data_IF_831316060020
#
_entry.id   IF_831316060020
#
_cell.length_a   1.000
_cell.length_b   1.000
_cell.length_c   1.000
_cell.angle_alpha   90.00
_cell.angle_beta   90.00
_cell.angle_gamma   90.00
#
_symmetry.space_group_name_H-M   'P 1'
#
loop_
_entity.id
_entity.type
_entity.pdbx_description
1 polymer ?
#
# COMPACT_ATOMS: atom_id res chain seq x y z
N UNK A 1 38.86 -16.82 -19.51
CA UNK A 1 39.54 -15.64 -19.99
C UNK A 1 38.55 -14.40 -20.87
N UNK A 2 38.17 -13.45 -19.96
CA UNK A 2 37.60 -12.15 -20.29
C UNK A 2 35.92 -12.07 -20.39
N UNK A 3 35.16 -11.63 -18.91
CA UNK A 3 34.32 -10.73 -18.67
C UNK A 3 34.11 -9.57 -19.82
N UNK A 4 33.32 -9.36 -19.90
CA UNK A 4 33.00 -7.45 -19.62
C UNK A 4 31.49 -7.80 -18.72
N UNK A 5 31.80 -6.47 -18.00
CA UNK A 5 31.24 -4.71 -17.92
C UNK A 5 30.35 -4.37 -17.10
N UNK A 6 30.78 -4.12 -16.15
CA UNK A 6 29.69 -3.05 -15.08
C UNK A 6 28.37 -2.59 -15.84
N UNK A 7 27.24 -3.04 -14.72
CA UNK A 7 25.80 -1.82 -15.20
C UNK A 7 26.35 -0.80 -13.73
N UNK A 8 26.66 0.53 -14.30
CA UNK A 8 26.50 1.79 -13.95
C UNK A 8 24.85 1.99 -12.78
N UNK A 9 24.91 2.01 -11.93
CA UNK A 9 23.75 2.32 -10.39
C UNK A 9 23.27 3.50 -11.83
N UNK A 10 22.35 4.08 -11.52
CA UNK A 10 21.59 5.00 -11.01
C UNK A 10 20.94 5.51 -10.23
N UNK A 11 21.22 6.21 -9.18
CA UNK A 11 20.40 6.43 -7.80
C UNK A 11 19.43 7.72 -7.79
N UNK A 12 18.42 7.62 -8.22
CA UNK A 12 17.37 8.79 -7.92
C UNK A 12 17.43 8.75 -6.63
N UNK A 13 18.01 10.32 -6.28
CA UNK A 13 17.39 11.35 -5.27
C UNK A 13 16.10 11.48 -5.09
N UNK A 14 15.38 11.38 -4.07
CA UNK A 14 14.06 11.56 -3.53
C UNK A 14 14.02 12.55 -2.08
N UNK A 15 14.97 13.48 -1.96
CA UNK A 15 14.38 14.72 -1.02
C UNK A 15 12.86 15.16 -0.74
N UNK A 16 12.03 14.66 -0.01
CA UNK A 16 10.97 15.42 0.16
C UNK A 16 10.11 14.55 1.26
N UNK A 17 10.31 14.66 2.03
CA UNK A 17 9.14 14.48 3.72
C UNK A 17 9.87 14.87 4.74
N UNK A 18 8.88 15.85 5.17
CA UNK A 18 8.49 16.48 6.74
C UNK A 18 9.11 17.19 7.91
N UNK A 19 9.19 18.19 7.65
CA UNK A 19 8.65 19.19 8.90
C UNK A 19 7.88 18.35 9.51
N UNK A 20 7.79 18.25 10.93
CA UNK A 20 6.92 18.27 12.60
C UNK A 20 7.78 18.22 13.17
N UNK A 21 7.66 19.27 14.05
CA UNK A 21 8.95 18.53 15.41
C UNK A 21 7.84 19.80 16.21
N UNK A 22 6.71 19.90 17.02
CA UNK A 22 6.24 20.39 17.96
C UNK A 22 7.18 20.70 19.58
N UNK A 23 6.40 21.57 20.47
CA UNK A 23 7.40 21.26 21.62
C UNK A 23 8.62 22.20 22.22
N UNK A 24 8.42 22.88 22.76
CA UNK A 24 8.07 23.40 24.07
C UNK A 24 8.16 24.91 24.70
N UNK A 25 6.88 25.50 25.12
CA UNK A 25 7.43 26.75 25.63
C UNK A 25 7.69 26.31 26.91
N UNK A 26 8.72 27.87 27.46
CA UNK A 26 9.40 27.61 29.10
C UNK A 26 8.15 29.04 29.48
N UNK A 27 7.49 29.00 30.53
CA UNK A 27 6.68 29.71 30.90
C UNK A 27 7.49 30.26 32.19
N UNK A 28 8.09 31.62 32.36
CA UNK A 28 9.12 32.11 33.40
C UNK A 28 8.05 32.73 34.96
N UNK A 29 8.11 31.99 35.74
CA UNK A 29 7.03 32.32 36.76
C UNK A 29 8.06 33.78 37.31
N UNK A 30 7.40 34.43 37.82
CA UNK A 30 7.97 36.14 38.35
C UNK A 30 7.82 35.90 39.75
N UNK A 31 8.89 36.15 40.45
CA UNK A 31 8.47 36.16 42.10
C UNK A 31 8.22 37.92 42.36
N UNK A 32 7.04 38.09 43.04
CA UNK A 32 7.00 38.87 43.83
C UNK A 32 7.26 39.21 45.27
N UNK A 33 7.84 39.90 45.85
CA UNK A 33 8.47 40.26 47.11
C UNK A 33 7.70 41.43 47.39
N UNK A 34 6.95 41.28 48.60
CA UNK A 34 6.59 42.46 49.39
C UNK A 34 7.48 42.99 50.33
N UNK A 35 7.61 44.14 50.67
CA UNK A 35 8.36 44.85 51.70
C UNK A 35 7.43 45.85 52.62
N UNK A 36 6.72 44.94 53.59
CA UNK A 36 6.35 46.10 54.73
C UNK A 36 7.32 46.95 55.62
N UNK A 37 7.00 48.10 55.51
CA UNK A 37 8.30 48.99 56.50
C UNK A 37 7.06 49.62 57.37
N UNK A 38 6.71 49.56 58.56
CA UNK A 38 6.50 50.54 59.37
C UNK A 38 7.01 50.81 60.45
N UNK A 39 7.18 52.26 60.47
CA UNK A 39 7.42 53.31 61.31
C UNK A 39 6.21 53.42 62.61
N UNK A 40 6.79 53.46 63.93
CA UNK A 40 6.27 54.33 64.84
C UNK A 40 7.34 54.59 66.00
N UNK A 41 7.22 56.22 66.02
CA UNK A 41 7.99 56.59 67.17
C UNK A 41 7.27 56.67 68.76
N UNK A 42 8.41 57.15 69.51
CA UNK A 42 7.86 57.47 70.79
C UNK A 42 9.14 58.19 71.38
N UNK A 43 8.37 59.42 71.67
CA UNK A 43 9.69 60.94 72.29
C UNK A 43 9.67 60.65 73.30
N UNK A 44 11.13 60.92 74.19
CA UNK A 44 11.23 61.70 75.38
C UNK A 44 11.53 62.67 75.42
N UNK A 45 10.52 63.59 76.55
CA UNK A 45 10.46 65.35 76.94
C UNK A 45 11.27 64.86 77.82
N UNK A 46 12.56 65.93 78.15
CA UNK A 46 13.03 66.22 79.10
C UNK A 46 12.71 67.09 79.85
N UNK A 47 12.58 67.12 81.38
CA UNK A 47 11.86 68.39 82.20
C UNK A 47 13.25 68.46 82.95
N UNK A 48 14.34 69.52 82.70
CA UNK A 48 15.28 69.94 83.51
C UNK A 48 14.77 71.28 83.96
N UNK A 49 14.46 71.21 85.48
CA UNK A 49 14.79 72.58 86.30
C UNK A 49 14.69 73.64 85.86
N UNK A 50 12.79 73.70 86.79
CA UNK A 50 12.86 75.23 87.60
C UNK A 50 13.59 75.00 88.54
N UNK A 51 14.80 75.94 88.76
CA UNK A 51 15.38 76.38 89.93
C UNK A 51 15.63 78.24 89.82
N UNK A 52 14.90 79.15 90.43
CA UNK A 52 15.69 80.12 91.27
C UNK A 52 14.41 81.29 91.62
N UNK A 53 14.29 81.20 93.26
CA UNK A 53 14.25 81.92 94.23
C UNK A 53 13.26 83.24 94.04
N UNK A 54 12.26 83.34 94.43
CA UNK A 54 11.65 84.68 95.25
C UNK A 54 11.30 84.58 96.85
N UNK A 55 11.84 85.08 97.63
CA UNK A 55 12.37 85.41 98.82
C UNK A 55 10.65 85.92 99.48
N UNK A 56 10.27 85.10 100.47
CA UNK A 56 9.89 85.74 102.09
C UNK A 56 9.58 84.97 103.04
N UNK A 57 10.08 85.28 104.17
CA UNK A 57 10.37 84.21 105.31
C UNK A 57 8.74 84.74 105.77
N UNK A 58 8.62 83.20 106.81
CA UNK A 58 7.62 83.60 107.96
C UNK A 58 7.10 81.91 108.09
N UNK A 59 7.38 80.85 108.85
CA UNK A 59 6.18 80.28 110.28
C UNK A 59 6.86 78.85 109.24
N UNK A 60 7.83 78.44 108.13
CA UNK A 60 7.79 76.97 107.58
C UNK A 60 8.80 75.91 108.54
N UNK A 61 8.82 75.88 109.49
CA UNK A 61 9.05 75.02 110.88
C UNK A 61 8.29 73.98 110.99
N UNK A 62 6.77 74.10 110.84
CA UNK A 62 5.99 73.17 111.54
C UNK A 62 5.32 72.06 110.51
N UNK A 63 5.75 72.74 109.06
CA UNK A 63 5.01 72.17 107.84
C UNK A 63 5.98 70.95 107.57
N UNK A 64 7.02 71.11 107.52
CA UNK A 64 8.13 70.42 107.36
C UNK A 64 7.70 68.57 108.06
N UNK A 65 7.66 68.79 109.30
CA UNK A 65 7.54 67.33 110.06
C UNK A 65 6.35 66.97 109.57
N UNK A 66 5.10 67.26 109.19
CA UNK A 66 3.95 66.66 108.67
C UNK A 66 3.70 66.36 107.03
N UNK A 67 4.52 67.22 106.34
CA UNK A 67 5.07 66.90 105.04
C UNK A 67 5.86 65.69 105.18
N UNK A 68 6.98 65.51 106.03
CA UNK A 68 7.68 64.29 106.60
C UNK A 68 7.20 62.89 106.54
N UNK A 69 6.39 63.37 107.49
CA UNK A 69 5.36 61.81 107.39
C UNK A 69 4.28 61.41 106.83
N UNK A 70 3.57 62.21 106.10
CA UNK A 70 2.83 62.20 104.91
C UNK A 70 3.76 61.37 103.69
N UNK A 71 4.90 61.83 103.91
CA UNK A 71 5.79 61.15 102.82
C UNK A 71 6.33 59.51 102.72
N UNK A 72 6.93 59.43 104.02
CA UNK A 72 7.00 58.33 104.86
C UNK A 72 5.94 57.44 104.46
N UNK A 73 4.59 57.59 104.80
CA UNK A 73 3.21 56.82 104.78
C UNK A 73 3.30 56.50 103.76
N UNK A 74 3.36 57.56 102.60
CA UNK A 74 2.87 57.65 100.93
C UNK A 74 4.04 56.35 100.32
N UNK A 75 5.65 56.40 100.89
CA UNK A 75 6.27 55.50 100.94
C UNK A 75 6.39 54.03 100.50
N UNK A 76 5.89 54.13 102.15
CA UNK A 76 5.04 52.82 102.58
C UNK A 76 4.01 51.96 101.71
N UNK A 77 3.29 52.80 101.64
CA UNK A 77 2.06 52.86 100.65
C UNK A 77 2.76 52.59 98.87
N UNK A 78 3.35 52.86 98.18
CA UNK A 78 4.23 52.51 97.23
C UNK A 78 4.60 51.06 97.74
N UNK A 79 5.42 50.93 98.53
CA UNK A 79 6.24 49.70 99.01
C UNK A 79 5.76 48.65 98.63
N UNK A 80 4.37 48.72 99.32
CA UNK A 80 3.06 47.67 99.80
C UNK A 80 2.25 47.27 98.25
N UNK A 81 2.32 48.34 97.47
CA UNK A 81 1.42 47.95 96.17
C UNK A 81 2.77 47.59 95.19
N UNK A 82 3.53 47.96 95.55
CA UNK A 82 4.86 47.13 94.79
C UNK A 82 5.12 45.40 94.81
N UNK A 83 5.20 45.19 95.92
CA UNK A 83 5.24 43.91 96.41
C UNK A 83 3.74 43.18 95.91
N UNK A 84 2.75 43.68 96.02
CA UNK A 84 1.44 43.39 95.70
C UNK A 84 1.15 42.95 94.36
N UNK A 85 2.10 44.05 93.01
CA UNK A 85 2.26 43.82 91.90
C UNK A 85 3.20 42.99 91.44
N UNK A 86 4.34 42.57 91.83
CA UNK A 86 5.10 41.47 91.85
C UNK A 86 4.86 40.40 92.18
N UNK A 87 4.21 39.98 93.27
CA UNK A 87 3.26 38.99 93.04
C UNK A 87 2.15 38.57 92.43
N UNK A 88 1.18 39.55 92.05
CA UNK A 88 0.45 39.60 90.66
C UNK A 88 1.28 38.96 89.63
N UNK A 89 2.29 39.66 89.20
CA UNK A 89 3.07 39.83 88.14
C UNK A 89 3.57 38.34 87.97
N UNK A 90 3.98 37.77 89.27
CA UNK A 90 4.68 35.75 89.44
C UNK A 90 3.49 34.98 89.45
N UNK A 91 2.43 35.45 89.29
CA UNK A 91 1.58 34.26 89.49
C UNK A 91 0.97 34.32 87.93
N UNK A 92 0.70 35.71 87.60
CA UNK A 92 0.33 35.32 85.69
C UNK A 92 1.80 34.73 85.19
N UNK A 93 2.99 35.31 85.44
CA UNK A 93 4.07 33.75 84.94
C UNK A 93 3.78 32.60 84.76
N UNK A 94 3.27 32.21 86.28
CA UNK A 94 3.12 30.79 86.51
C UNK A 94 1.71 30.34 85.22
N UNK A 95 0.98 31.11 85.11
CA UNK A 95 -0.33 30.58 84.96
C UNK A 95 -0.01 30.76 83.00
N UNK A 96 1.00 31.26 82.52
CA UNK A 96 1.53 31.74 81.34
C UNK A 96 2.26 30.18 81.20
N UNK A 97 2.92 29.85 81.86
CA UNK A 97 3.70 28.80 81.76
C UNK A 97 2.96 27.24 81.55
N UNK A 98 2.14 27.52 82.40
CA UNK A 98 0.91 26.01 83.02
C UNK A 98 0.24 26.35 81.36
N UNK A 99 -0.51 27.36 80.63
CA UNK A 99 -0.83 27.34 79.59
C UNK A 99 -0.06 27.33 78.36
N UNK A 100 1.03 27.73 78.55
CA UNK A 100 1.99 26.65 76.72
C UNK A 100 2.68 25.68 77.15
N UNK A 101 2.14 24.87 78.48
CA UNK A 101 2.44 23.53 78.68
C UNK A 101 1.63 22.31 78.18
N UNK A 102 -0.06 23.12 78.65
CA UNK A 102 -1.15 22.48 77.64
C UNK A 102 -0.69 22.56 76.60
N UNK A 103 -0.76 24.07 75.81
CA UNK A 103 -1.08 23.89 74.49
C UNK A 103 0.26 23.02 73.84
N UNK A 104 1.58 23.33 74.19
CA UNK A 104 2.64 22.08 73.93
C UNK A 104 2.05 20.29 73.88
N UNK A 105 0.94 19.88 74.47
CA UNK A 105 1.19 19.02 75.09
C UNK A 105 -0.31 18.89 73.88
N UNK A 106 -1.68 19.17 73.72
CA UNK A 106 -2.53 19.27 72.60
C UNK A 106 -1.81 19.35 71.48
N UNK A 107 -1.05 20.16 70.40
CA UNK A 107 0.18 20.46 69.95
C UNK A 107 0.58 18.74 69.44
N UNK A 108 1.30 18.23 70.40
CA UNK A 108 2.05 17.22 70.12
C UNK A 108 0.59 15.98 69.75
N UNK A 109 -0.28 16.28 70.93
CA UNK A 109 -0.93 14.73 70.33
C UNK A 109 -2.05 15.23 69.23
N UNK A 110 -2.58 16.45 68.80
CA UNK A 110 -2.66 16.46 67.45
C UNK A 110 -1.71 15.84 65.89
N UNK A 111 -0.08 16.77 66.64
CA UNK A 111 0.37 15.93 64.91
C UNK A 111 0.55 14.18 65.17
N UNK A 112 0.76 13.53 66.45
CA UNK A 112 0.49 12.35 66.09
C UNK A 112 -0.96 11.73 65.57
N UNK A 113 -2.06 12.02 66.15
CA UNK A 113 -3.12 11.85 65.56
C UNK A 113 -3.30 12.07 63.58
N UNK A 114 -2.77 13.55 63.02
CA UNK A 114 -3.07 13.42 61.92
C UNK A 114 -1.63 12.36 60.84
N UNK A 115 -0.54 12.01 62.12
CA UNK A 115 0.57 11.42 61.78
C UNK A 115 -0.10 9.80 61.27
N UNK A 116 -1.07 9.43 61.87
CA UNK A 116 -2.01 8.63 62.06
C UNK A 116 -3.05 8.30 60.58
N UNK A 117 -3.41 9.93 60.75
CA UNK A 117 -4.45 9.86 59.74
C UNK A 117 -3.70 9.59 58.56
N UNK A 118 -1.99 10.08 58.22
CA UNK A 118 -1.03 10.06 57.16
C UNK A 118 -1.31 8.13 56.83
N UNK A 119 -0.76 7.98 57.85
CA UNK A 119 -0.39 6.29 57.87
C UNK A 119 -1.38 5.38 57.15
N UNK A 120 -2.71 5.63 57.83
CA UNK A 120 -3.81 4.74 57.29
C UNK A 120 -4.60 5.50 55.95
N UNK A 121 -4.36 6.67 55.38
CA UNK A 121 -4.43 6.66 54.19
C UNK A 121 -3.71 6.16 53.43
N UNK A 122 -2.66 6.53 53.45
CA UNK A 122 -1.59 5.94 52.64
C UNK A 122 -1.67 4.25 52.36
N UNK A 123 -2.14 3.47 53.77
CA UNK A 123 -2.24 2.00 53.65
C UNK A 123 -3.77 1.78 52.78
N UNK A 124 -5.16 2.60 53.06
CA UNK A 124 -5.52 2.50 51.92
C UNK A 124 -5.39 2.83 50.50
N UNK A 125 -5.06 3.51 50.33
CA UNK A 125 -4.41 3.85 48.82
C UNK A 125 -3.12 2.69 48.26
N UNK A 126 -2.77 2.22 48.76
CA UNK A 126 -2.10 1.07 48.79
C UNK A 126 -3.05 -0.20 48.07
N UNK A 127 -3.61 -0.83 48.61
CA UNK A 127 -4.65 -1.24 49.00
C UNK A 127 -5.55 -1.20 47.70
N UNK A 128 -5.91 0.07 47.55
CA UNK A 128 -6.69 0.40 46.45
C UNK A 128 -5.87 0.19 44.75
N UNK A 129 -4.98 0.34 45.13
CA UNK A 129 -4.09 0.29 43.91
C UNK A 129 -3.45 -0.96 43.49
N UNK A 130 -3.56 -1.73 44.58
CA UNK A 130 -2.89 -3.42 44.18
C UNK A 130 -4.00 -4.19 43.47
N UNK A 131 -5.48 -3.72 44.02
CA UNK A 131 -6.86 -4.18 43.62
C UNK A 131 -7.03 -3.70 42.32
N UNK A 132 -6.62 -2.26 41.70
CA UNK A 132 -6.91 -1.80 40.60
C UNK A 132 -5.69 -2.57 39.35
N UNK A 133 -4.60 -2.75 39.63
CA UNK A 133 -3.67 -3.61 39.57
C UNK A 133 -4.25 -4.96 38.98
N UNK A 134 -4.61 -5.76 40.03
CA UNK A 134 -5.15 -6.81 39.73
C UNK A 134 -6.19 -6.75 38.47
N UNK A 135 -7.18 -6.05 38.82
CA UNK A 135 -8.44 -5.96 37.96
C UNK A 135 -7.29 -5.69 35.79
N UNK A 136 -6.25 -5.02 36.25
CA UNK A 136 -6.20 -4.40 34.84
C UNK A 136 -5.45 -5.57 34.15
N UNK A 137 -4.27 -6.49 35.55
CA UNK A 137 -4.07 -7.84 34.33
C UNK A 137 -5.20 -8.87 34.47
N UNK A 138 -5.89 -9.43 34.73
CA UNK A 138 -7.45 -10.31 34.41
C UNK A 138 -7.48 -9.75 33.11
N UNK A 139 -7.89 -8.02 32.83
CA UNK A 139 -8.67 -7.76 31.44
C UNK A 139 -6.99 -8.06 30.77
N UNK A 140 -6.01 -7.96 31.17
CA UNK A 140 -5.10 -8.31 29.58
C UNK A 140 -5.17 -9.31 29.38
N UNK A 141 -5.06 -10.47 30.10
CA UNK A 141 -4.91 -11.79 30.22
C UNK A 141 -6.22 -12.08 29.24
N UNK A 142 -7.74 -11.60 29.25
CA UNK A 142 -8.48 -11.67 28.52
C UNK A 142 -8.37 -11.52 27.12
N UNK A 143 -7.75 -10.03 26.96
CA UNK A 143 -7.40 -9.76 25.56
C UNK A 143 -6.47 -10.60 24.87
N UNK A 144 -5.12 -10.66 25.70
CA UNK A 144 -4.37 -11.89 24.52
C UNK A 144 -5.60 -13.39 24.68
N UNK A 145 -6.05 -13.88 24.99
CA UNK A 145 -6.62 -15.36 24.58
C UNK A 145 -7.65 -14.86 23.70
N UNK A 146 -8.59 -13.52 23.32
CA UNK A 146 -9.00 -12.98 22.50
C UNK A 146 -8.40 -12.58 21.02
N UNK A 147 -7.37 -12.65 21.31
CA UNK A 147 -6.41 -12.08 20.01
C UNK A 147 -5.73 -13.10 19.65
N UNK A 148 -5.58 -13.96 20.18
CA UNK A 148 -4.74 -15.75 19.74
C UNK A 148 -5.88 -16.14 19.01
N UNK A 149 -7.13 -16.20 19.62
CA UNK A 149 -8.57 -16.82 18.88
C UNK A 149 -8.47 -16.25 17.13
N UNK A 150 -8.76 -14.75 16.96
CA UNK A 150 -8.23 -14.32 15.77
C UNK A 150 -7.53 -14.33 14.50
N UNK A 151 -6.35 -14.45 15.46
CA UNK A 151 -5.52 -14.90 14.61
C UNK A 151 -5.36 -16.17 14.04
N UNK A 152 -5.89 -17.53 14.54
CA UNK A 152 -5.75 -19.23 14.96
C UNK A 152 -7.27 -18.76 13.67
N UNK A 153 -7.86 -18.29 13.50
CA UNK A 153 -8.99 -18.06 12.75
C UNK A 153 -8.38 -17.09 11.32
N UNK A 154 -7.72 -15.79 11.18
CA UNK A 154 -7.28 -15.19 9.97
C UNK A 154 -6.32 -16.14 9.28
N UNK A 155 -5.06 -17.32 10.18
CA UNK A 155 -4.19 -18.20 9.24
C UNK A 155 -5.44 -19.09 8.90
N UNK A 156 -6.24 -19.97 9.64
CA UNK A 156 -7.19 -20.56 8.92
C UNK A 156 -7.85 -20.31 7.47
N UNK A 157 -8.19 -18.56 7.41
CA UNK A 157 -8.99 -18.26 6.39
C UNK A 157 -7.71 -17.90 5.56
N UNK A 158 -6.23 -17.65 5.15
CA UNK A 158 -5.64 -17.50 4.90
C UNK A 158 -5.45 -18.65 3.95
N UNK A 159 -5.06 -20.10 4.80
CA UNK A 159 -4.75 -21.71 4.20
C UNK A 159 -5.67 -21.79 3.33
N UNK A 160 -7.12 -21.59 3.83
CA UNK A 160 -8.45 -21.83 2.81
C UNK A 160 -7.97 -20.87 1.13
N UNK A 161 -7.78 -19.79 1.86
CA UNK A 161 -7.72 -19.05 0.35
C UNK A 161 -6.22 -18.98 -0.62
N UNK A 162 -5.47 -20.04 0.42
CA UNK A 162 -4.19 -20.65 -0.54
C UNK A 162 -4.00 -21.97 -0.97
N UNK A 163 -5.28 -22.72 -0.41
CA UNK A 163 -5.32 -24.50 -0.99
C UNK A 163 -6.55 -24.10 -2.14
N UNK A 164 -6.58 -22.82 -2.68
CA UNK A 164 -7.28 -22.42 -3.94
C UNK A 164 -6.04 -22.75 -4.51
N UNK A 165 -6.06 -24.20 -5.50
CA UNK A 165 -5.30 -24.73 -6.53
C UNK A 165 -5.46 -23.72 -7.96
N UNK A 166 -6.30 -22.83 -7.76
CA UNK A 166 -6.20 -21.35 -8.85
C UNK A 166 -5.53 -20.33 -8.58
N UNK A 167 -3.96 -20.37 -7.92
CA UNK A 167 -3.37 -19.24 -7.97
C UNK A 167 -2.05 -19.62 -9.56
N UNK A 168 -2.31 -20.56 -10.13
CA UNK A 168 -1.93 -20.97 -11.12
C UNK A 168 -2.79 -20.20 -12.31
N UNK A 169 -4.17 -20.45 -11.84
CA UNK A 169 -5.20 -19.96 -12.73
C UNK A 169 -4.93 -18.23 -12.47
N UNK A 170 -4.91 -17.65 -11.52
CA UNK A 170 -4.75 -16.26 -10.69
C UNK A 170 -3.34 -15.72 -11.63
N UNK A 171 -2.23 -16.29 -11.54
CA UNK A 171 -1.46 -16.02 -12.24
C UNK A 171 -1.13 -15.96 -14.04
N UNK A 172 -2.04 -16.78 -14.76
CA UNK A 172 -2.38 -16.91 -15.65
C UNK A 172 -3.32 -16.08 -15.86
N UNK A 173 -4.42 -15.21 -15.09
CA UNK A 173 -4.65 -13.99 -15.24
C UNK A 173 -3.83 -12.63 -15.29
N UNK A 174 -2.83 -12.79 -14.54
CA UNK A 174 -2.20 -11.65 -14.33
C UNK A 174 -0.80 -12.03 -15.66
N UNK A 175 -1.20 -12.89 -16.17
CA UNK A 175 -0.23 -12.96 -17.69
C UNK A 175 -1.47 -12.31 -18.42
N UNK A 176 -1.15 -10.64 -18.73
CA UNK A 176 -2.02 -9.97 -20.02
C UNK A 176 -2.46 -10.54 -21.28
N UNK A 177 -2.40 -12.03 -21.68
CA UNK A 177 -2.71 -12.76 -22.67
C UNK A 177 -3.32 -13.83 -22.31
N UNK A 178 -4.32 -13.73 -22.75
CA UNK A 178 -5.62 -14.73 -23.07
C UNK A 178 -5.53 -15.68 -24.34
N UNK A 179 -5.80 -16.80 -24.73
CA UNK A 179 -5.84 -17.44 -26.01
C UNK A 179 -7.22 -17.50 -26.30
N UNK A 180 -7.70 -17.34 -27.19
CA UNK A 180 -9.03 -17.53 -27.32
C UNK A 180 -9.33 -18.58 -28.86
N UNK A 181 -9.70 -20.04 -28.46
CA UNK A 181 -9.83 -20.75 -29.04
C UNK A 181 -11.37 -20.74 -29.63
N UNK A 182 -10.95 -20.87 -31.31
CA UNK A 182 -11.77 -20.83 -32.24
C UNK A 182 -12.10 -22.31 -32.87
N UNK A 183 -13.09 -23.17 -32.68
CA UNK A 183 -13.21 -24.06 -33.70
C UNK A 183 -13.09 -23.83 -35.26
N UNK A 184 -12.12 -24.55 -35.59
CA UNK A 184 -12.06 -23.49 -37.13
C UNK A 184 -11.78 -24.72 -38.18
N UNK A 185 -11.94 -24.49 -39.68
CA UNK A 185 -11.64 -24.85 -40.34
C UNK A 185 -11.33 -24.43 -41.98
N UNK A 186 -10.86 -25.31 -42.78
CA UNK A 186 -10.86 -24.75 -44.33
C UNK A 186 -12.39 -24.87 -44.60
N UNK A 187 -12.66 -23.81 -45.38
CA UNK A 187 -14.12 -23.69 -46.04
C UNK A 187 -13.86 -23.02 -47.80
N UNK A 188 -13.32 -21.85 -48.13
CA UNK A 188 -13.43 -21.38 -49.37
C UNK A 188 -12.09 -21.53 -49.87
N UNK A 189 -11.87 -21.65 -51.11
CA UNK A 189 -11.08 -21.97 -52.47
C UNK A 189 -11.50 -20.47 -53.12
N UNK A 190 -10.63 -19.44 -52.71
CA UNK A 190 -10.53 -18.07 -53.70
C UNK A 190 -10.51 -18.44 -55.24
N UNK A 191 -12.23 -18.19 -55.68
CA UNK A 191 -12.30 -18.04 -57.31
C UNK A 191 -11.53 -17.12 -58.37
N UNK A 192 -11.00 -15.88 -57.88
CA UNK A 192 -10.39 -15.56 -58.61
C UNK A 192 -9.18 -15.81 -58.79
N UNK A 193 -8.09 -16.85 -57.82
CA UNK A 193 -6.74 -16.76 -57.66
C UNK A 193 -6.40 -18.41 -58.16
N UNK A 194 -7.95 -19.23 -57.74
CA UNK A 194 -7.54 -20.77 -57.75
C UNK A 194 -8.48 -21.67 -58.69
N UNK A 195 -8.53 -21.29 -60.12
CA UNK A 195 -8.58 -21.90 -61.12
C UNK A 195 -8.09 -23.11 -62.00
N UNK A 196 -8.24 -24.53 -61.80
CA UNK A 196 -7.77 -25.53 -62.66
C UNK A 196 -7.38 -25.32 -64.21
N UNK A 197 -8.38 -24.35 -64.79
CA UNK A 197 -9.04 -24.24 -66.04
C UNK A 197 -10.03 -23.80 -65.81
N UNK A 198 -10.38 -22.65 -67.07
CA UNK A 198 -11.81 -22.32 -67.83
C UNK A 198 -12.94 -23.13 -67.02
N UNK A 199 -12.71 -24.61 -67.39
CA UNK A 199 -13.74 -25.25 -67.03
C UNK A 199 -14.29 -26.21 -65.93
N UNK A 200 -13.61 -25.51 -64.58
CA UNK A 200 -13.47 -25.78 -63.32
C UNK A 200 -13.06 -27.42 -63.04
N UNK A 201 -12.59 -28.32 -63.75
CA UNK A 201 -12.32 -29.38 -64.07
C UNK A 201 -12.27 -30.01 -62.54
N UNK A 202 -11.44 -29.46 -62.16
CA UNK A 202 -11.61 -29.68 -60.35
C UNK A 202 -11.35 -28.51 -59.78
N UNK A 203 -12.35 -29.13 -58.29
CA UNK A 203 -12.55 -28.10 -57.44
C UNK A 203 -13.09 -28.43 -56.53
N UNK A 204 -13.43 -27.98 -54.98
CA UNK A 204 -14.05 -28.37 -53.83
C UNK A 204 -15.25 -29.63 -54.03
N UNK A 205 -15.85 -30.13 -54.57
CA UNK A 205 -16.90 -30.72 -54.99
C UNK A 205 -16.26 -32.45 -55.33
N UNK A 206 -15.01 -32.02 -56.72
CA UNK A 206 -14.33 -32.91 -57.28
C UNK A 206 -13.02 -32.85 -56.76
N UNK A 207 -12.51 -32.91 -55.47
CA UNK A 207 -11.16 -33.14 -55.30
C UNK A 207 -10.12 -33.84 -55.78
N UNK A 208 -10.63 -34.54 -56.79
CA UNK A 208 -9.86 -35.96 -57.11
C UNK A 208 -9.63 -35.76 -58.82
N UNK A 209 -8.49 -35.83 -59.26
CA UNK A 209 -8.46 -36.12 -60.99
C UNK A 209 -7.18 -35.46 -61.26
N UNK A 210 -6.77 -34.81 -62.42
CA UNK A 210 -5.97 -34.32 -63.26
C UNK A 210 -6.82 -33.24 -63.86
N UNK A 211 -6.35 -32.12 -63.89
CA UNK A 211 -6.85 -30.66 -64.69
C UNK A 211 -6.67 -30.90 -66.06
N UNK A 212 -7.75 -31.08 -67.02
CA UNK A 212 -7.85 -31.57 -68.75
C UNK A 212 -6.64 -30.50 -69.10
N UNK A 213 -6.20 -29.42 -68.88
CA UNK A 213 -4.82 -28.86 -69.35
C UNK A 213 -3.68 -28.51 -68.54
N UNK A 214 -3.69 -29.77 -67.79
CA UNK A 214 -2.56 -30.52 -67.23
C UNK A 214 -2.08 -29.47 -66.25
N UNK A 215 -2.73 -28.31 -65.84
CA UNK A 215 -2.50 -27.54 -64.51
C UNK A 215 -2.43 -28.20 -62.95
N UNK A 216 -1.57 -27.57 -62.55
CA UNK A 216 -1.56 -27.69 -60.74
C UNK A 216 -2.83 -27.15 -60.49
N UNK A 217 -3.42 -27.54 -59.25
CA UNK A 217 -4.68 -27.02 -58.42
C UNK A 217 -4.42 -27.50 -56.61
N UNK A 218 -4.80 -26.94 -56.17
CA UNK A 218 -4.91 -27.25 -54.55
C UNK A 218 -6.41 -27.43 -53.98
N UNK A 219 -6.74 -28.29 -53.73
CA UNK A 219 -8.01 -28.45 -52.77
C UNK A 219 -8.10 -28.81 -51.55
N UNK A 220 -9.28 -28.53 -51.10
CA UNK A 220 -9.18 -28.97 -49.44
C UNK A 220 -9.87 -30.17 -49.47
N UNK A 221 -9.46 -31.73 -48.74
CA UNK A 221 -9.69 -32.67 -48.78
C UNK A 221 -10.09 -33.16 -47.65
N UNK A 222 -10.16 -31.92 -46.83
CA UNK A 222 -11.07 -32.38 -45.23
C UNK A 222 -10.78 -30.96 -44.70
N UNK A 223 -11.31 -30.64 -43.35
CA UNK A 223 -11.53 -29.51 -42.25
C UNK A 223 -10.04 -28.94 -42.48
N UNK A 224 -9.14 -29.76 -42.17
CA UNK A 224 -7.58 -29.39 -41.71
C UNK A 224 -6.33 -29.45 -43.03
N UNK A 225 -6.83 -30.58 -43.88
CA UNK A 225 -5.95 -30.56 -44.95
C UNK A 225 -5.84 -29.74 -45.90
N UNK A 226 -4.76 -29.39 -46.76
CA UNK A 226 -5.24 -28.56 -48.16
C UNK A 226 -4.33 -29.66 -49.10
N UNK A 227 -4.25 -30.24 -50.08
CA UNK A 227 -3.54 -30.96 -50.76
C UNK A 227 -3.39 -30.14 -52.21
N UNK A 228 -2.04 -29.98 -52.94
CA UNK A 228 -1.99 -29.49 -54.54
C UNK A 228 -1.83 -31.29 -55.26
N UNK A 229 -2.25 -31.11 -55.99
CA UNK A 229 -2.23 -31.71 -57.28
C UNK A 229 -0.95 -31.41 -57.91
N UNK A 230 0.24 -31.72 -58.00
CA UNK A 230 0.79 -31.35 -59.32
C UNK A 230 0.38 -31.64 -60.70
N UNK A 231 0.46 -30.02 -61.56
CA UNK A 231 0.34 -30.29 -62.85
C UNK A 231 1.07 -31.46 -63.73
N UNK A 232 0.72 -31.96 -64.47
CA UNK A 232 1.19 -33.16 -65.99
C UNK A 232 1.80 -32.19 -66.97
N UNK A 233 2.51 -31.63 -66.77
CA UNK A 233 2.98 -30.58 -67.94
C UNK A 233 2.58 -29.30 -68.23
N UNK A 234 1.56 -28.84 -67.12
CA UNK A 234 0.72 -27.44 -67.95
C UNK A 234 1.00 -26.28 -66.65
N UNK A 235 1.03 -25.03 -66.24
CA UNK A 235 0.86 -24.15 -65.25
C UNK A 235 0.66 -25.00 -64.31
N UNK A 236 1.76 -24.38 -63.05
CA UNK A 236 1.01 -24.68 -61.57
C UNK A 236 0.52 -23.53 -61.33
N UNK A 237 -1.27 -23.12 -61.03
CA UNK A 237 -1.56 -22.15 -60.12
C UNK A 237 -1.31 -21.57 -58.67
N UNK A 238 -1.63 -20.33 -58.63
CA UNK A 238 -1.77 -19.95 -57.08
C UNK A 238 -2.97 -20.45 -56.31
N UNK A 239 -3.19 -20.98 -54.96
CA UNK A 239 -4.38 -21.21 -54.64
C UNK A 239 -4.36 -20.34 -53.36
N UNK A 240 -5.44 -19.65 -53.10
CA UNK A 240 -5.83 -19.14 -52.25
C UNK A 240 -6.74 -19.62 -51.11
N UNK A 241 -6.63 -20.37 -50.10
CA UNK A 241 -7.87 -20.60 -49.17
C UNK A 241 -8.07 -19.49 -48.02
N UNK A 242 -9.51 -19.76 -47.58
CA UNK A 242 -9.83 -19.05 -46.15
C UNK A 242 -10.38 -20.42 -45.36
N UNK A 243 -9.94 -20.07 -43.96
CA UNK A 243 -10.60 -20.60 -43.19
C UNK A 243 -12.33 -20.09 -42.85
N UNK A 244 -12.97 -20.87 -42.42
CA UNK A 244 -14.64 -20.83 -42.08
C UNK A 244 -14.94 -19.55 -41.11
N UNK A 245 -14.29 -19.39 -40.10
CA UNK A 245 -14.99 -18.70 -38.97
C UNK A 245 -13.40 -17.17 -38.92
N UNK A 246 -13.70 -16.56 -39.01
CA UNK A 246 -12.87 -15.17 -38.25
C UNK A 246 -12.63 -14.89 -37.21
N UNK A 247 -11.37 -14.15 -36.81
CA UNK A 247 -10.91 -13.64 -35.59
C UNK A 247 -11.60 -12.64 -35.28
N UNK A 248 -12.42 -12.39 -34.60
CA UNK A 248 -13.61 -11.43 -33.99
C UNK A 248 -12.79 -10.51 -32.95
N UNK A 249 -13.15 -8.78 -32.84
CA UNK A 249 -12.63 -8.21 -32.31
C UNK A 249 -14.01 -8.30 -31.12
N UNK A 250 -13.00 -8.35 -29.50
CA UNK A 250 -13.95 -8.43 -28.60
C UNK A 250 -14.31 -7.08 -28.34
N UNK A 251 -16.00 -7.59 -27.90
CA UNK A 251 -16.82 -6.03 -27.35
C UNK A 251 -16.12 -5.63 -25.82
N UNK A 252 -15.73 -6.53 -24.76
CA UNK A 252 -15.60 -6.14 -23.49
C UNK A 252 -14.26 -7.25 -22.71
N UNK A 253 -13.25 -6.98 -23.40
CA UNK A 253 -11.99 -7.64 -23.05
C UNK A 253 -10.91 -6.36 -22.34
N UNK A 254 -10.69 -7.21 -21.25
CA UNK A 254 -10.15 -7.01 -19.95
C UNK A 254 -8.19 -7.16 -19.96
N UNK A 255 -7.74 -8.47 -21.10
CA UNK A 255 -7.02 -8.68 -21.40
C UNK A 255 -6.45 -8.70 -23.13
N UNK A 256 -5.63 -8.61 -23.06
CA UNK A 256 -4.94 -9.03 -24.29
C UNK A 256 -5.29 -10.49 -24.97
N UNK A 257 -6.14 -9.97 -26.43
CA UNK A 257 -6.36 -11.63 -26.57
C UNK A 257 -5.74 -12.38 -28.01
N UNK A 258 -5.17 -13.19 -27.21
CA UNK A 258 -4.53 -14.38 -28.61
C UNK A 258 -5.39 -15.07 -29.47
N UNK A 259 -5.41 -15.16 -30.65
CA UNK A 259 -6.33 -15.79 -31.94
C UNK A 259 -4.69 -16.29 -32.43
N UNK A 260 -4.72 -17.93 -33.04
CA UNK A 260 -3.60 -18.51 -33.48
C UNK A 260 -4.05 -19.66 -34.14
N UNK A 261 -3.46 -19.97 -35.18
CA UNK A 261 -3.12 -21.10 -36.02
C UNK A 261 -1.92 -21.41 -36.61
N UNK A 262 -1.40 -22.68 -36.27
CA UNK A 262 -0.77 -23.00 -37.16
C UNK A 262 -0.62 -23.89 -38.78
N UNK A 263 0.45 -23.95 -39.59
CA UNK A 263 -0.17 -25.20 -41.00
C UNK A 263 1.17 -25.39 -41.07
N UNK A 264 1.31 -27.29 -41.13
CA UNK A 264 2.55 -27.28 -41.63
C UNK A 264 2.62 -27.50 -42.59
N UNK A 265 3.71 -27.37 -43.53
CA UNK A 265 3.33 -27.56 -45.36
C UNK A 265 5.05 -28.60 -45.02
N UNK A 266 4.21 -28.86 -47.08
CA UNK A 266 5.00 -29.99 -47.48
C UNK A 266 4.80 -29.61 -48.74
N UNK A 267 6.13 -29.81 -49.56
CA UNK A 267 6.74 -30.30 -51.22
C UNK A 267 6.35 -30.80 -51.48
N UNK A 268 5.23 -30.87 -52.44
CA UNK A 268 4.74 -31.90 -53.48
C UNK A 268 5.63 -31.73 -55.00
N UNK A 269 6.38 -31.45 -55.37
CA UNK A 269 6.97 -31.37 -56.23
C UNK A 269 8.78 -30.68 -55.97
N UNK A 270 9.90 -31.16 -55.89
CA UNK A 270 11.31 -30.58 -56.34
C UNK A 270 11.30 -30.23 -57.94
N UNK A 271 11.45 -28.57 -57.86
CA UNK A 271 11.11 -28.40 -58.95
C UNK A 271 12.57 -27.86 -59.17
N UNK A 272 12.92 -27.98 -60.40
CA UNK A 272 14.33 -27.65 -61.28
C UNK A 272 13.50 -26.03 -61.63
N UNK A 273 14.00 -25.05 -60.75
CA UNK A 273 13.13 -23.32 -61.11
C UNK A 273 12.24 -22.71 -60.74
N UNK A 274 11.16 -23.64 -60.98
CA UNK A 274 9.93 -22.59 -59.86
C UNK A 274 10.31 -22.95 -58.31
N UNK A 275 9.70 -21.39 -57.44
CA UNK A 275 9.80 -22.09 -56.57
C UNK A 275 8.54 -22.25 -56.14
N UNK A 276 8.41 -23.18 -55.35
CA UNK A 276 7.15 -23.51 -54.29
C UNK A 276 7.09 -22.32 -53.34
N UNK A 277 5.42 -21.94 -53.46
CA UNK A 277 5.32 -20.55 -52.73
C UNK A 277 4.45 -20.74 -51.61
N UNK A 278 4.75 -20.41 -50.65
CA UNK A 278 3.76 -20.32 -49.30
C UNK A 278 3.51 -19.05 -48.65
N UNK A 279 2.67 -18.34 -48.28
CA UNK A 279 2.23 -17.21 -47.78
C UNK A 279 1.02 -17.66 -46.93
N UNK A 280 1.35 -17.60 -45.28
CA UNK A 280 0.51 -17.89 -44.31
C UNK A 280 -0.34 -16.36 -43.75
N UNK A 281 -0.78 -16.06 -43.62
CA UNK A 281 -1.66 -14.74 -43.05
C UNK A 281 -3.09 -14.20 -42.72
N UNK A 282 -3.57 -13.40 -42.54
CA UNK A 282 -5.10 -12.78 -42.10
C UNK A 282 -5.50 -11.83 -43.38
N UNK A 283 -7.00 -11.85 -43.79
CA UNK A 283 -7.48 -11.34 -44.58
C UNK A 283 -8.52 -10.45 -43.65
N UNK A 284 -8.13 -9.07 -43.96
CA UNK A 284 -9.24 -7.90 -43.26
C UNK A 284 -10.55 -8.15 -44.24
N UNK A 285 -11.40 -8.50 -43.00
CA UNK A 285 -12.72 -8.78 -43.82
C UNK A 285 -13.87 -7.45 -43.83
N UNK A 286 -13.17 -6.36 -43.75
CA UNK A 286 -13.87 -5.03 -43.85
C UNK A 286 -13.22 -4.42 -45.28
N UNK A 287 -11.96 -4.65 -45.55
CA UNK A 287 -11.49 -3.59 -46.56
C UNK A 287 -11.19 -4.98 -47.93
N UNK A 288 -11.32 -6.08 -47.81
CA UNK A 288 -10.64 -7.44 -48.34
C UNK A 288 -9.30 -7.04 -48.32
N UNK A 289 -8.49 -6.15 -47.65
CA UNK A 289 -7.29 -6.29 -47.98
C UNK A 289 -6.69 -7.18 -47.00
N UNK A 290 -5.21 -7.77 -48.29
CA UNK A 290 -4.72 -9.01 -47.45
C UNK A 290 -3.12 -8.77 -46.92
N UNK A 291 -3.38 -8.90 -45.41
CA UNK A 291 -2.15 -8.42 -44.76
C UNK A 291 -0.82 -9.71 -45.29
N UNK A 292 0.06 -9.12 -45.61
CA UNK A 292 0.86 -10.07 -46.49
C UNK A 292 2.72 -10.14 -45.18
N UNK A 293 2.61 -11.16 -44.72
CA UNK A 293 4.43 -11.31 -43.94
C UNK A 293 5.80 -11.12 -45.19
N UNK A 294 6.66 -10.61 -44.86
CA UNK A 294 7.72 -11.07 -45.82
C UNK A 294 8.27 -12.53 -46.12
N UNK A 295 8.76 -12.48 -47.30
CA UNK A 295 9.05 -13.70 -47.59
C UNK A 295 10.16 -14.57 -46.33
N UNK A 296 10.15 -15.48 -45.96
CA UNK A 296 10.92 -16.48 -45.19
C UNK A 296 11.70 -17.64 -46.16
N UNK A 297 12.74 -18.19 -45.94
CA UNK A 297 13.57 -19.45 -46.53
C UNK A 297 12.60 -20.59 -45.36
N UNK A 298 12.09 -21.60 -46.10
CA UNK A 298 11.34 -22.96 -45.66
C UNK A 298 11.31 -23.92 -46.32
N UNK A 299 11.80 -25.34 -45.40
CA UNK A 299 12.01 -26.48 -45.41
C UNK A 299 10.82 -27.06 -45.57
N UNK A 300 10.70 -28.37 -45.95
CA UNK A 300 9.85 -29.34 -45.69
C UNK A 300 9.58 -29.93 -44.46
N UNK A 301 8.08 -29.87 -44.23
CA UNK A 301 7.48 -30.21 -42.85
C UNK A 301 7.81 -29.08 -41.84
N UNK A 302 8.13 -27.86 -42.24
CA UNK A 302 8.19 -26.55 -41.28
C UNK A 302 6.86 -26.15 -41.03
N UNK A 303 7.19 -25.92 -39.60
CA UNK A 303 5.65 -25.54 -39.33
C UNK A 303 5.62 -23.91 -39.12
N UNK A 304 4.76 -23.59 -39.53
CA UNK A 304 4.34 -21.78 -39.14
C UNK A 304 2.80 -21.30 -38.93
N UNK A 305 3.24 -20.54 -37.82
CA UNK A 305 2.04 -20.23 -36.88
C UNK A 305 1.95 -18.40 -37.04
N UNK A 306 0.63 -18.33 -37.23
CA UNK A 306 0.14 -16.68 -37.44
C UNK A 306 -0.84 -16.38 -36.02
N UNK A 307 0.00 -15.94 -35.40
CA UNK A 307 -0.69 -15.20 -34.73
C UNK A 307 -1.15 -13.66 -34.40
N UNK A 308 -2.84 -13.32 -34.12
CA UNK A 308 -3.22 -12.10 -34.00
C UNK A 308 -3.59 -11.92 -32.48
N UNK A 309 -3.15 -10.47 -32.02
CA UNK A 309 -3.16 -9.97 -30.52
C UNK A 309 -4.35 -8.94 -30.40
N UNK A 310 -5.02 -9.08 -30.18
CA UNK A 310 -5.89 -7.39 -29.73
C UNK A 310 -6.05 -6.97 -28.20
N UNK A 311 -5.50 -5.81 -27.96
CA UNK A 311 -5.12 -5.16 -26.86
C UNK A 311 -6.52 -5.10 -25.89
N UNK A 312 -6.31 -4.72 -24.89
CA UNK A 312 -7.94 -4.41 -23.84
C UNK A 312 -8.45 -3.55 -24.45
N UNK A 313 -10.21 -3.21 -24.33
CA UNK A 313 -10.67 -2.27 -24.89
C UNK A 313 -10.26 -1.33 -23.69
N UNK A 314 -9.93 -0.91 -22.59
CA UNK A 314 -10.08 0.25 -21.78
C UNK A 314 -8.73 0.57 -22.67
N UNK A 315 -7.62 0.20 -23.51
CA UNK A 315 -6.61 0.96 -23.84
C UNK A 315 -6.93 1.17 -25.54
N UNK A 316 -7.06 1.84 -25.70
CA UNK A 316 -8.28 2.13 -27.10
C UNK A 316 -7.07 2.61 -27.64
N UNK A 317 -6.28 3.54 -27.18
CA UNK A 317 -4.66 4.26 -28.43
C UNK A 317 -4.10 3.06 -28.66
N UNK A 318 -4.03 1.76 -28.13
CA UNK A 318 -3.17 0.48 -28.44
C UNK A 318 -3.50 0.20 -29.64
N UNK A 319 -3.20 -0.58 -30.44
CA UNK A 319 -3.60 -1.16 -32.05
C UNK A 319 -3.45 -2.36 -31.87
N UNK A 320 -3.91 -3.96 -32.49
CA UNK A 320 -4.14 -5.05 -33.04
C UNK A 320 -2.88 -5.12 -33.74
N UNK A 321 -1.65 -5.70 -33.25
CA UNK A 321 -0.90 -6.75 -33.82
C UNK A 321 -0.61 -7.86 -34.39
N UNK A 322 0.01 -8.27 -35.57
CA UNK A 322 0.43 -9.85 -35.24
C UNK A 322 1.75 -10.33 -35.06
N UNK A 323 2.00 -11.33 -35.52
CA UNK A 323 3.35 -11.93 -35.07
C UNK A 323 3.16 -13.37 -36.00
N UNK A 324 4.09 -13.83 -36.86
CA UNK A 324 4.11 -15.24 -37.21
C UNK A 324 5.80 -15.92 -36.20
N UNK A 325 5.39 -17.28 -36.56
CA UNK A 325 6.41 -18.00 -35.47
C UNK A 325 6.85 -19.21 -36.65
N UNK A 326 8.01 -19.88 -36.53
CA UNK A 326 8.03 -21.15 -37.23
C UNK A 326 9.29 -22.10 -36.61
N UNK A 327 8.18 -23.02 -36.70
CA UNK A 327 9.02 -24.51 -35.78
C UNK A 327 8.73 -23.89 -34.31
N UNK A 328 7.65 -23.10 -33.69
CA UNK A 328 7.10 -22.84 -32.80
C UNK A 328 8.07 -21.62 -31.91
N UNK A 329 8.89 -20.95 -32.40
CA UNK A 329 9.64 -19.51 -32.32
C UNK A 329 9.46 -18.53 -32.97
N UNK A 330 9.01 -17.59 -32.41
CA UNK A 330 8.75 -16.19 -32.98
C UNK A 330 9.80 -15.57 -33.96
N UNK A 331 9.52 -15.46 -35.54
CA UNK A 331 10.20 -14.97 -36.49
C UNK A 331 9.90 -13.30 -36.58
N UNK A 332 10.27 -12.35 -36.58
CA UNK A 332 10.53 -11.35 -36.49
C UNK A 332 10.05 -10.50 -35.49
N UNK A 333 9.42 -8.93 -35.68
CA UNK A 333 8.93 -8.70 -34.62
C UNK A 333 7.17 -8.96 -35.21
N UNK A 334 6.57 -8.18 -34.22
CA UNK A 334 5.19 -8.15 -34.11
C UNK A 334 4.87 -6.54 -35.30
N UNK A 335 3.38 -6.98 -36.23
CA UNK A 335 3.21 -6.16 -37.27
C UNK A 335 2.58 -5.59 -36.41
N UNK A 336 2.30 -4.05 -35.85
CA UNK A 336 1.44 -3.06 -35.81
C UNK A 336 0.44 -3.06 -36.83
N UNK A 337 -0.81 -3.02 -36.69
CA UNK A 337 -1.76 -2.75 -37.38
C UNK A 337 -2.35 -1.23 -37.25
N UNK A 338 -2.50 -0.55 -38.47
CA UNK A 338 -2.98 1.18 -38.60
C UNK A 338 -4.27 1.42 -38.41
N UNK A 339 -4.78 0.28 -38.17
CA UNK A 339 -6.54 0.13 -37.83
C UNK A 339 -6.97 -1.21 -36.73
N UNK A 340 -8.22 -0.57 -36.57
CA UNK A 340 -8.57 -1.85 -35.40
C UNK A 340 -9.87 -2.74 -35.86
N UNK A 341 -9.57 -2.79 -36.80
CA UNK A 341 -11.47 -3.34 -37.46
C UNK A 341 -11.66 -4.60 -36.44
N UNK A 342 -13.14 -4.97 -37.29
CA UNK A 342 -13.42 -5.91 -36.42
C UNK A 342 -13.55 -7.30 -36.28
N UNK A 343 -12.99 -7.96 -37.78
CA UNK A 343 -12.23 -9.18 -38.08
C UNK A 343 -11.26 -9.59 -39.30
N UNK A 344 -10.56 -10.72 -38.58
CA UNK A 344 -9.76 -11.11 -40.04
C UNK A 344 -9.89 -12.65 -39.73
N UNK A 345 -9.74 -13.03 -41.23
CA UNK A 345 -10.13 -14.14 -41.55
C UNK A 345 -8.34 -14.90 -41.90
N UNK A 346 -9.10 -16.07 -41.25
CA UNK A 346 -7.05 -17.36 -41.60
C UNK A 346 -7.12 -17.47 -42.91
N UNK A 347 -5.87 -17.16 -43.49
CA UNK A 347 -5.63 -17.20 -45.27
C UNK A 347 -4.68 -18.01 -44.98
N UNK A 348 -4.36 -18.98 -46.17
CA UNK A 348 -3.15 -18.86 -46.78
C UNK A 348 -3.32 -19.53 -48.18
N UNK A 349 -1.55 -19.43 -49.15
CA UNK A 349 -1.65 -18.82 -50.21
C UNK A 349 -0.66 -19.57 -50.60
N UNK A 350 -0.92 -20.74 -51.59
CA UNK A 350 0.07 -22.19 -51.96
C UNK A 350 -0.11 -22.04 -53.80
N UNK A 351 1.33 -22.29 -53.93
CA UNK A 351 1.68 -23.10 -55.00
C UNK A 351 2.75 -24.16 -55.08
N UNK A 352 2.22 -25.03 -55.48
CA UNK A 352 3.30 -26.49 -55.84
C UNK A 352 3.40 -27.23 -53.96
N UNK A 353 3.08 -27.16 -53.05
CA UNK A 353 2.77 -27.62 -51.88
C UNK A 353 1.39 -27.40 -51.30
N UNK A 354 1.77 -28.82 -49.99
CA UNK A 354 0.26 -29.19 -49.49
C UNK A 354 0.54 -28.69 -48.05
N UNK A 355 -0.31 -28.50 -47.30
CA UNK A 355 -0.63 -28.69 -46.27
C UNK A 355 -1.44 -29.01 -44.74
N UNK A 356 -1.01 -29.32 -43.53
CA UNK A 356 -2.30 -29.72 -43.07
C UNK A 356 -1.58 -28.18 -41.51
N UNK A 357 -3.11 -27.86 -41.44
CA UNK A 357 -3.86 -26.98 -40.43
C UNK A 357 -3.75 -27.54 -39.22
N UNK A 358 -3.34 -26.17 -38.11
CA UNK A 358 -3.95 -26.79 -36.62
C UNK A 358 -4.49 -25.62 -36.27
N UNK A 359 -5.87 -25.28 -36.24
CA UNK A 359 -6.80 -24.67 -35.79
C UNK A 359 -6.81 -24.33 -33.93
N UNK A 360 -6.13 -25.07 -33.27
CA UNK A 360 -6.45 -25.74 -31.80
C UNK A 360 -7.86 -25.98 -31.80
N UNK A 361 -8.43 -27.18 -32.33
CA UNK A 361 -9.37 -27.44 -32.23
C UNK A 361 -9.14 -28.59 -31.28
N UNK A 362 -8.25 -28.98 -31.55
CA UNK A 362 -8.12 -30.25 -29.86
C UNK A 362 -6.03 -30.28 -29.18
N UNK A 363 -6.27 -29.67 -28.54
CA UNK A 363 -4.87 -28.77 -27.61
C UNK A 363 -4.26 -30.04 -27.14
N UNK A 364 -5.16 -30.90 -26.58
CA UNK A 364 -4.43 -32.34 -25.33
C UNK A 364 -3.83 -32.81 -26.56
N UNK A 365 -4.74 -33.38 -27.97
CA UNK A 365 -4.18 -34.43 -28.90
C UNK A 365 -2.90 -33.94 -29.67
N UNK A 366 -3.44 -33.04 -30.39
CA UNK A 366 -3.09 -31.83 -31.20
C UNK A 366 -2.15 -30.45 -30.43
N UNK A 367 -0.71 -30.34 -29.59
CA UNK A 367 -0.94 -29.21 -28.94
C UNK A 367 -0.02 -28.32 -30.44
N UNK A 368 -0.32 -26.90 -30.47
CA UNK A 368 0.52 -25.70 -31.07
C UNK A 368 2.07 -26.37 -30.56
N UNK A 369 2.97 -25.81 -31.64
CA UNK A 369 4.54 -26.36 -31.37
C UNK A 369 4.88 -24.68 -30.91
N UNK A 370 4.02 -23.95 -30.96
CA UNK A 370 4.68 -22.48 -30.40
C UNK A 370 3.86 -22.48 -28.70
N UNK A 371 4.24 -22.07 -27.81
CA UNK A 371 4.52 -22.34 -26.39
C UNK A 371 3.02 -20.84 -26.04
N UNK A 372 1.93 -20.92 -26.49
CA UNK A 372 1.01 -20.10 -26.30
C UNK A 372 1.06 -19.67 -24.80
N UNK A 373 1.29 -20.30 -23.71
CA UNK A 373 1.33 -20.13 -22.29
C UNK A 373 2.63 -19.63 -21.79
N UNK A 374 3.40 -19.57 -22.59
CA UNK A 374 4.86 -18.45 -22.00
C UNK A 374 4.71 -17.04 -22.62
N UNK A 375 3.84 -16.82 -23.03
CA UNK A 375 3.96 -15.85 -24.20
C UNK A 375 3.79 -14.20 -22.84
#
# INVERSE_FOLDING_TARGET
MKTPKQLEEWSFSTDNSDNIKNKIGDETLVEEEDNLTEKSCLETSSIDDLSTICSSSCSTQNINGSLKQSLKKLQFKMEKKDLSLEKSIFDLQKKIQTINFDHKNEIEEIKQNFQKLIEENIKQLKAENDISLKQKDEKINYLEVEIKKANDLIDKKIGDLFNFNNLNSVVSLLNNMVFVKIKNKWKEIDSEYSKCCENNCINTNNPIGKCIKGNGYGNIINDENIKYLVGDGGFDYYVCVYAKNSFKKPQNSFNYLLYYFEVKCKFEKELNGSNSYMNIGLRNCSTNNDIRYPTFSWNNNDIFGCGLVYPPTNKMNEFPYFFYTQNGKQIGKGIKLEDNFDSYKPRVFLNCCSLEANFGNDLETKPFKYDIFKT
#
